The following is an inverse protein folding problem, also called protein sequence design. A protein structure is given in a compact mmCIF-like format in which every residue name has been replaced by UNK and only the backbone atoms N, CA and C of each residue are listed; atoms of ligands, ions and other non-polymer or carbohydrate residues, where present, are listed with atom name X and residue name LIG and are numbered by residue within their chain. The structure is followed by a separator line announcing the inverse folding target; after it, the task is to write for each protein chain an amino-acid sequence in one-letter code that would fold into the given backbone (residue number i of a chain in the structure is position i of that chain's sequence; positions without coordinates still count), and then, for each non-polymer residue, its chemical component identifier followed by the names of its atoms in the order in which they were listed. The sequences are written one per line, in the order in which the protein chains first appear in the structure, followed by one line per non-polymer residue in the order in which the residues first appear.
data_IF_045914650731
#
_entry.id   IF_045914650731
#
_cell.length_a   1.000
_cell.length_b   1.000
_cell.length_c   1.000
_cell.angle_alpha   90.00
_cell.angle_beta   90.00
_cell.angle_gamma   90.00
#
_symmetry.space_group_name_H-M   'P 1'
#
loop_
_entity.id
_entity.type
_entity.pdbx_description
1 polymer ?
#
# COMPACT_ATOMS: atom_id res chain seq x y z
N UNK A 1 -14.14 -2.22 18.81
CA UNK A 1 -14.37 -2.15 17.20
C UNK A 1 -13.25 -2.66 16.42
N UNK A 2 -12.74 -3.28 15.68
CA UNK A 2 -11.73 -4.13 15.14
C UNK A 2 -11.58 -3.26 13.74
N UNK A 3 -10.91 -2.18 13.53
CA UNK A 3 -11.17 -1.34 12.28
C UNK A 3 -10.20 -2.46 11.31
N UNK A 4 -10.42 -3.28 11.32
CA UNK A 4 -9.97 -4.19 9.78
C UNK A 4 -10.57 -3.19 8.55
N UNK A 5 -9.63 -2.20 8.64
CA UNK A 5 -10.35 -1.12 7.70
C UNK A 5 -9.95 -1.10 6.37
N UNK A 6 -9.64 -2.11 5.87
CA UNK A 6 -9.10 -2.53 4.77
C UNK A 6 -10.50 -4.03 4.10
N UNK A 7 -11.87 -3.03 4.08
CA UNK A 7 -13.36 -3.81 3.50
C UNK A 7 -13.06 -4.12 1.80
N UNK A 8 -11.97 -3.08 1.10
CA UNK A 8 -12.02 -3.42 -0.35
C UNK A 8 -10.79 -3.47 -0.76
N UNK A 9 -9.67 -4.00 -0.26
CA UNK A 9 -8.41 -4.37 -0.19
C UNK A 9 -7.93 -5.19 0.76
N UNK A 10 -6.48 -5.43 0.22
CA UNK A 10 -5.70 -6.18 1.69
C UNK A 10 -4.75 -5.25 2.22
N UNK A 11 -4.52 -5.49 3.50
CA UNK A 11 -3.62 -5.23 4.20
C UNK A 11 -1.76 -5.28 3.92
N UNK A 12 -1.64 -4.48 3.91
CA UNK A 12 0.16 -4.21 3.23
C UNK A 12 0.74 -3.43 4.36
N UNK A 13 1.99 -4.17 4.93
CA UNK A 13 2.67 -3.28 5.78
C UNK A 13 3.61 -2.75 4.50
N UNK A 14 3.64 -1.60 4.58
CA UNK A 14 4.73 -0.52 3.52
C UNK A 14 5.57 0.04 4.55
N UNK A 15 6.95 0.04 3.62
CA UNK A 15 8.39 1.38 4.47
C UNK A 15 7.44 1.96 4.19
N UNK A 16 7.24 2.82 3.33
CA UNK A 16 6.87 4.07 3.20
C UNK A 16 5.15 4.61 2.42
N UNK A 17 4.62 5.36 2.80
CA UNK A 17 3.49 5.82 1.24
C UNK A 17 3.95 6.78 0.92
N UNK A 18 3.69 7.41 -0.06
CA UNK A 18 4.22 8.27 -1.04
C UNK A 18 2.96 8.96 -1.82
N UNK A 19 2.87 10.15 -2.48
CA UNK A 19 1.70 10.40 -3.40
C UNK A 19 2.10 9.63 -4.93
N UNK A 20 1.17 9.43 -5.28
CA UNK A 20 1.01 9.16 -6.71
C UNK A 20 1.61 9.83 -7.52
N UNK A 21 1.08 11.53 -7.08
CA UNK A 21 1.50 12.82 -8.20
C UNK A 21 3.07 12.52 -7.60
N UNK A 22 4.20 11.90 -6.90
CA UNK A 22 5.62 12.37 -6.99
C UNK A 22 6.13 11.77 -8.10
N UNK A 23 7.28 12.57 -8.46
CA UNK A 23 7.66 12.57 -10.02
C UNK A 23 8.48 11.00 -10.14
N UNK A 24 8.82 9.92 -9.32
CA UNK A 24 9.50 9.55 -8.93
C UNK A 24 8.07 7.76 -9.37
N UNK A 25 7.43 8.20 -8.51
CA UNK A 25 5.71 6.88 -8.49
C UNK A 25 5.36 7.07 -10.25
N UNK A 26 5.21 8.40 -10.35
CA UNK A 26 4.78 8.84 -12.04
C UNK A 26 5.53 8.03 -13.13
N UNK A 27 7.01 7.82 -12.67
CA UNK A 27 7.80 6.97 -13.69
C UNK A 27 7.61 6.11 -13.78
N UNK A 28 7.40 5.08 -12.75
CA UNK A 28 7.44 3.78 -12.45
C UNK A 28 5.43 3.24 -12.76
N UNK A 29 4.95 4.55 -12.31
CA UNK A 29 3.15 3.83 -12.81
C UNK A 29 3.52 3.94 -14.74
N UNK A 30 4.18 5.10 -15.03
CA UNK A 30 4.29 5.02 -16.38
C UNK A 30 4.84 3.92 -17.01
N UNK A 31 5.93 3.61 -16.52
CA UNK A 31 6.83 2.60 -16.99
C UNK A 31 6.20 1.00 -17.05
N UNK A 32 5.14 1.43 -16.06
CA UNK A 32 4.54 -0.07 -15.83
C UNK A 32 2.45 0.21 -16.64
N UNK A 33 2.68 1.32 -17.36
CA UNK A 33 1.16 1.20 -17.99
C UNK A 33 0.09 1.49 -17.41
N UNK A 34 0.38 2.40 -15.97
CA UNK A 34 -0.65 2.27 -14.78
C UNK A 34 -1.56 4.11 -15.07
N UNK A 35 -1.97 3.97 -16.26
CA UNK A 35 -2.42 5.37 -16.43
C UNK A 35 -3.77 5.65 -15.35
N UNK A 36 -3.50 6.78 -14.35
CA UNK A 36 -4.56 7.26 -13.75
C UNK A 36 -4.60 7.38 -11.81
N UNK A 37 -2.91 6.79 -11.54
CA UNK A 37 -3.28 6.62 -9.98
C UNK A 37 -2.75 8.06 -9.52
N UNK A 38 -2.80 8.91 -9.91
CA UNK A 38 -2.10 10.63 -9.59
C UNK A 38 -2.91 10.82 -8.20
N UNK A 39 -4.00 10.38 -8.12
CA UNK A 39 -5.37 10.86 -7.22
C UNK A 39 -5.03 10.20 -5.72
N UNK A 40 -4.35 8.72 -5.95
CA UNK A 40 -4.19 8.08 -4.32
C UNK A 40 -2.73 7.97 -3.70
N UNK A 41 -2.54 7.13 -2.67
CA UNK A 41 -1.26 7.15 -2.07
C UNK A 41 -0.52 5.86 -2.70
N UNK A 42 0.61 5.93 -2.83
CA UNK A 42 0.89 4.56 -3.49
C UNK A 42 2.23 3.92 -2.27
N UNK A 43 1.99 2.42 -1.82
CA UNK A 43 3.01 2.20 -0.64
C UNK A 43 4.43 1.57 -1.44
N UNK A 44 5.30 1.95 -1.19
CA UNK A 44 6.98 1.44 -1.50
C UNK A 44 7.52 0.11 -0.59
N UNK A 45 8.11 -0.67 -1.25
CA UNK A 45 8.64 -1.68 0.45
C UNK A 45 7.38 -2.68 0.56
N UNK A 46 6.17 -3.16 0.20
CA UNK A 46 5.27 -3.33 0.40
C UNK A 46 5.14 -4.81 0.99
N UNK A 47 5.00 -5.35 1.94
CA UNK A 47 4.67 -6.87 2.11
C UNK A 47 3.25 -6.69 2.37
N UNK A 48 2.63 -7.72 1.78
CA UNK A 48 1.20 -8.38 1.91
C UNK A 48 1.03 -9.21 3.08
N UNK A 49 0.13 -8.61 4.49
CA UNK A 49 0.13 -9.54 5.69
C UNK A 49 -0.60 -10.50 5.60
N UNK A 50 -1.41 -10.47 4.66
CA UNK A 50 -1.71 -12.05 4.07
C UNK A 50 -0.98 -13.39 4.07
N UNK A 51 0.06 -12.97 3.12
CA UNK A 51 1.24 -14.36 2.99
C UNK A 51 1.72 -14.65 3.99
N UNK A 52 2.06 -13.94 5.06
CA UNK A 52 2.65 -14.01 6.41
C UNK A 52 1.75 -14.75 7.41
N UNK A 53 0.39 -14.58 6.90
CA UNK A 53 -0.04 -15.37 8.75
C UNK A 53 -0.16 -13.98 9.63
N UNK A 54 0.90 -13.31 9.71
CA UNK A 54 0.62 -12.31 10.67
C UNK A 54 -0.18 -11.44 10.78
N UNK A 55 -0.41 -10.66 12.26
CA UNK A 55 -1.42 -9.96 12.55
C UNK A 55 -0.97 -8.23 11.50
N UNK A 56 -1.74 -7.71 11.62
CA UNK A 56 -1.18 -6.02 10.81
C UNK A 56 -0.46 -5.16 11.98
N UNK A 57 -0.96 -5.83 13.71
CA UNK A 57 0.34 -5.28 14.74
C UNK A 57 1.43 -5.53 14.53
N UNK A 58 2.08 -6.44 14.16
CA UNK A 58 3.53 -7.14 13.82
C UNK A 58 3.89 -6.22 12.30
N UNK A 59 3.75 -4.54 11.86
CA UNK A 59 3.90 -4.35 11.17
C UNK A 59 4.92 -2.63 11.94
N UNK A 60 6.07 -3.42 11.41
CA UNK A 60 6.84 -2.27 12.32
C UNK A 60 7.23 -0.93 11.47
N UNK A 61 7.08 -0.99 10.72
CA UNK A 61 6.78 0.12 9.38
C UNK A 61 5.18 0.81 8.99
N UNK A 62 4.83 1.58 8.16
CA UNK A 62 3.14 1.64 8.14
C UNK A 62 2.69 1.11 7.23
N UNK A 63 1.43 0.59 8.16
CA UNK A 63 0.69 -0.17 7.63
C UNK A 63 -0.69 0.31 6.84
N UNK A 64 -0.51 0.02 5.38
CA UNK A 64 -1.62 0.51 4.56
C UNK A 64 -2.39 -0.56 4.17
N UNK A 65 -4.01 -0.14 3.65
CA UNK A 65 -5.00 -0.52 2.89
C UNK A 65 -3.83 -0.43 1.35
N UNK A 66 -3.86 -1.33 0.68
CA UNK A 66 -3.91 -1.30 -0.93
C UNK A 66 -5.25 -1.57 -1.43
N UNK A 67 -5.83 -1.18 -2.39
CA UNK A 67 -7.05 -2.16 -3.16
C UNK A 67 -6.69 -2.50 -4.76
N UNK A 68 -5.33 -1.34 -5.33
CA UNK A 68 -4.87 -1.39 -6.56
C UNK A 68 -4.18 -2.93 -6.90
N UNK A 69 -3.01 -2.93 -7.88
CA UNK A 69 -2.39 -3.88 -8.31
C UNK A 69 -0.99 -3.22 -7.31
N UNK A 70 -0.71 -5.12 -6.94
CA UNK A 70 0.94 -4.86 -6.31
C UNK A 70 1.88 -5.55 -7.43
N UNK A 71 3.15 -4.59 -7.46
CA UNK A 71 4.13 -4.76 -8.04
C UNK A 71 5.35 -5.57 -7.84
N UNK A 72 5.19 -6.89 -7.69
CA UNK A 72 6.18 -8.26 -6.84
C UNK A 72 6.53 -7.58 -5.21
N UNK A 73 5.27 -6.60 -5.10
CA UNK A 73 5.22 -5.74 -2.88
C UNK A 73 6.86 -4.76 -3.17
N UNK A 74 7.30 -4.62 -4.38
CA UNK A 74 7.98 -3.31 -4.84
C UNK A 74 7.25 -1.74 -4.92
N UNK A 75 5.86 -1.65 -5.34
CA UNK A 75 5.22 -0.99 -5.31
C UNK A 75 4.08 -1.38 -5.52
N UNK A 76 3.21 -0.81 -4.18
CA UNK A 76 1.65 -1.10 -4.34
C UNK A 76 0.69 0.18 -4.54
N UNK A 77 -0.07 0.30 -5.84
CA UNK A 77 -1.03 1.36 -6.16
C UNK A 77 -2.06 1.55 -4.92
N UNK A 78 -3.29 2.32 -5.36
CA UNK A 78 -4.17 2.67 -4.08
C UNK A 78 -4.39 2.35 -2.88
N UNK A 79 -3.39 2.86 -2.36
CA UNK A 79 -2.86 2.96 -0.86
C UNK A 79 -3.54 3.54 -0.11
N UNK A 80 -3.72 3.46 1.05
CA UNK A 80 -4.37 4.37 2.25
C UNK A 80 -3.78 4.11 3.34
N UNK A 81 -3.22 4.66 4.15
CA UNK A 81 -2.50 5.04 5.43
C UNK A 81 -3.47 4.01 6.47
N UNK A 82 -3.45 3.24 7.21
CA UNK A 82 -4.59 2.58 8.14
C UNK A 82 -3.91 2.77 9.64
N UNK A 83 -4.24 3.57 10.47
CA UNK A 83 -4.02 3.67 11.72
C UNK A 83 -4.42 2.20 12.23
N UNK A 84 -3.62 1.20 12.56
CA UNK A 84 -3.77 0.14 13.25
C UNK A 84 -3.12 0.54 14.91
N UNK A 85 -3.69 1.19 15.13
CA UNK A 85 -3.42 1.67 16.81
C UNK A 85 -3.95 0.34 17.70
N UNK A 86 -2.60 -0.79 18.48
CA UNK A 86 -3.08 -1.47 18.85
C UNK A 86 -3.68 -1.12 20.21
#
# INVERSE_FOLDING_TARGET
ARSDSCNSGSLHCCNETVSGNSPSVSSIASLLGIAGSATSLVGIKCTPLAAIGISSNNCAQQTACCTGNSFNGLVNVACTPVNVQA
#
